data_IF_766646808945
#
_entry.id   IF_766646808945
#
_cell.length_a   1.000
_cell.length_b   1.000
_cell.length_c   1.000
_cell.angle_alpha   90.00
_cell.angle_beta   90.00
_cell.angle_gamma   90.00
#
_symmetry.space_group_name_H-M   'P 1'
#
loop_
_entity.id
_entity.type
_entity.pdbx_description
1 polymer ?
2 water ?
#
# COMPACT_ATOMS: atom_id res chain seq x y z
N UNK A 3 -8.77 3.87 15.85
CA UNK A 3 -7.37 4.36 15.92
C UNK A 3 -6.94 4.92 14.55
N UNK A 4 -7.88 5.16 13.64
CA UNK A 4 -7.58 5.74 12.33
C UNK A 4 -6.91 4.71 11.42
N UNK A 5 -6.40 5.17 10.29
CA UNK A 5 -5.72 4.24 9.37
C UNK A 5 -4.36 3.97 9.99
N UNK A 6 -3.77 2.80 9.71
CA UNK A 6 -2.43 2.49 10.18
C UNK A 6 -1.39 3.36 9.46
N UNK A 7 -0.24 3.54 10.14
CA UNK A 7 0.86 4.33 9.56
C UNK A 7 1.60 3.50 8.51
N UNK A 8 2.06 4.17 7.48
CA UNK A 8 2.90 3.52 6.47
C UNK A 8 4.11 2.95 7.22
N UNK A 9 4.58 1.72 6.90
CA UNK A 9 5.75 1.16 7.55
C UNK A 9 6.95 2.06 7.29
N UNK A 10 7.80 2.10 8.29
CA UNK A 10 9.07 2.85 8.17
C UNK A 10 10.16 1.92 7.62
N UNK A 11 10.99 2.51 6.76
CA UNK A 11 12.16 1.88 6.11
C UNK A 11 13.14 1.52 7.22
N UNK A 12 13.79 0.34 7.19
CA UNK A 12 14.75 -0.02 8.22
C UNK A 12 15.99 0.88 8.08
N UNK A 13 16.75 1.06 9.15
CA UNK A 13 18.11 1.67 9.05
C UNK A 13 19.02 0.69 8.30
N UNK A 14 18.88 -0.59 8.64
CA UNK A 14 19.71 -1.75 8.24
C UNK A 14 19.26 -2.24 6.86
N UNK A 15 20.17 -2.33 5.89
CA UNK A 15 19.86 -2.73 4.50
C UNK A 15 20.13 -4.21 4.31
N UNK A 16 20.04 -4.99 5.39
CA UNK A 16 20.19 -6.46 5.37
C UNK A 16 19.03 -7.10 4.60
N UNK A 17 19.27 -8.28 4.03
CA UNK A 17 18.26 -9.09 3.31
C UNK A 17 17.00 -9.25 4.17
N UNK A 18 17.18 -9.53 5.46
CA UNK A 18 16.08 -9.82 6.41
C UNK A 18 15.31 -8.52 6.73
N UNK A 19 16.00 -7.41 7.02
CA UNK A 19 15.38 -6.09 7.25
C UNK A 19 14.56 -5.71 6.00
N UNK A 20 15.14 -5.83 4.81
CA UNK A 20 14.46 -5.41 3.57
C UNK A 20 13.31 -6.36 3.21
N UNK A 21 13.49 -7.65 3.40
CA UNK A 21 12.45 -8.65 3.11
C UNK A 21 11.24 -8.38 4.04
N UNK A 22 11.50 -8.07 5.30
CA UNK A 22 10.40 -7.82 6.28
C UNK A 22 9.72 -6.53 5.80
N UNK A 23 10.50 -5.53 5.42
CA UNK A 23 9.93 -4.20 5.02
C UNK A 23 9.04 -4.45 3.79
N UNK A 24 9.48 -5.29 2.83
CA UNK A 24 8.66 -5.59 1.63
C UNK A 24 7.34 -6.19 2.08
N UNK A 25 7.38 -7.17 2.99
CA UNK A 25 6.16 -7.82 3.50
C UNK A 25 5.26 -6.75 4.12
N UNK A 26 5.77 -5.89 4.99
CA UNK A 26 4.93 -4.83 5.61
C UNK A 26 4.31 -3.96 4.51
N UNK A 27 5.09 -3.52 3.53
CA UNK A 27 4.56 -2.60 2.51
C UNK A 27 3.43 -3.28 1.75
N UNK A 28 3.62 -4.54 1.31
CA UNK A 28 2.58 -5.33 0.60
C UNK A 28 1.31 -5.36 1.47
N UNK A 29 1.50 -5.61 2.76
CA UNK A 29 0.41 -5.77 3.73
C UNK A 29 -0.31 -4.44 3.92
N UNK A 30 0.43 -3.37 3.99
CA UNK A 30 -0.12 -2.01 4.17
C UNK A 30 -0.94 -1.64 2.94
N UNK A 31 -0.40 -1.92 1.74
CA UNK A 31 -1.17 -1.69 0.48
C UNK A 31 -2.49 -2.44 0.58
N UNK A 32 -2.48 -3.71 0.98
CA UNK A 32 -3.70 -4.52 1.01
C UNK A 32 -4.66 -3.92 2.04
N UNK A 33 -4.18 -3.42 3.16
CA UNK A 33 -5.08 -2.72 4.13
C UNK A 33 -5.75 -1.55 3.43
N UNK A 34 -4.98 -0.67 2.80
CA UNK A 34 -5.54 0.54 2.15
C UNK A 34 -6.51 0.16 1.05
N UNK A 35 -6.13 -0.80 0.20
CA UNK A 35 -7.00 -1.21 -0.92
C UNK A 35 -8.32 -1.74 -0.36
N UNK A 36 -8.28 -2.57 0.68
CA UNK A 36 -9.47 -3.19 1.25
C UNK A 36 -10.34 -2.07 1.81
N UNK A 37 -9.71 -1.10 2.45
CA UNK A 37 -10.44 0.01 3.12
C UNK A 37 -11.17 0.79 2.01
N UNK A 38 -10.48 1.06 0.91
CA UNK A 38 -11.04 1.82 -0.25
C UNK A 38 -12.19 1.02 -0.86
N UNK A 39 -12.02 -0.28 -1.08
CA UNK A 39 -13.07 -1.12 -1.72
C UNK A 39 -14.27 -1.18 -0.78
N UNK A 40 -14.10 -1.40 0.53
CA UNK A 40 -15.22 -1.57 1.48
C UNK A 40 -15.94 -0.23 1.63
N UNK A 41 -15.22 0.89 1.56
CA UNK A 41 -15.83 2.23 1.77
C UNK A 41 -16.60 2.58 0.50
N UNK A 42 -16.12 2.20 -0.69
CA UNK A 42 -16.89 2.38 -1.97
C UNK A 42 -18.21 1.63 -1.90
N UNK A 43 -18.23 0.43 -1.32
CA UNK A 43 -19.45 -0.43 -1.25
C UNK A 43 -20.53 0.28 -0.43
N UNK A 44 -20.15 0.98 0.64
CA UNK A 44 -21.07 1.59 1.64
C UNK A 44 -21.61 2.93 1.13
N UNK A 45 -20.76 3.75 0.50
CA UNK A 45 -21.17 5.00 -0.22
C UNK A 45 -20.66 4.91 -1.66
N UNK A 46 -21.53 4.48 -2.59
CA UNK A 46 -21.20 4.27 -4.02
C UNK A 46 -21.90 5.33 -4.88
N UNK A 47 -21.74 6.60 -4.52
CA UNK A 47 -22.03 7.75 -5.41
C UNK A 47 -20.99 7.72 -6.54
N UNK A 48 -21.38 8.17 -7.74
CA UNK A 48 -20.52 8.20 -8.96
C UNK A 48 -19.27 9.06 -8.72
N UNK A 49 -19.29 9.91 -7.68
CA UNK A 49 -18.16 10.81 -7.32
C UNK A 49 -16.97 9.99 -6.80
N UNK A 50 -17.19 8.78 -6.27
CA UNK A 50 -16.15 7.98 -5.55
C UNK A 50 -14.87 7.95 -6.38
N UNK A 51 -13.71 8.37 -5.81
CA UNK A 51 -12.45 8.44 -6.56
C UNK A 51 -12.00 7.10 -7.18
N UNK A 52 -11.17 7.22 -8.22
CA UNK A 52 -10.66 6.11 -9.07
C UNK A 52 -9.30 5.68 -8.50
N UNK A 53 -9.08 4.40 -8.22
CA UNK A 53 -7.75 3.95 -7.73
C UNK A 53 -7.29 2.75 -8.56
N UNK A 54 -5.97 2.65 -8.72
CA UNK A 54 -5.26 1.48 -9.30
C UNK A 54 -5.22 0.37 -8.25
N UNK A 55 -5.71 -0.84 -8.57
CA UNK A 55 -5.45 -2.06 -7.77
C UNK A 55 -4.01 -2.50 -8.07
N UNK A 56 -3.26 -2.88 -7.05
CA UNK A 56 -1.82 -3.17 -7.25
C UNK A 56 -1.72 -4.43 -8.09
N UNK A 57 -0.81 -4.37 -9.05
CA UNK A 57 -0.53 -5.45 -10.04
C UNK A 57 0.67 -6.25 -9.52
N UNK A 58 0.45 -7.42 -8.93
CA UNK A 58 1.54 -8.23 -8.32
C UNK A 58 2.48 -8.79 -9.41
N UNK A 59 2.10 -8.71 -10.69
CA UNK A 59 2.99 -9.12 -11.80
C UNK A 59 4.20 -8.17 -11.91
N UNK A 60 4.14 -6.99 -11.28
CA UNK A 60 5.28 -6.03 -11.26
C UNK A 60 6.29 -6.37 -10.14
N UNK A 61 6.05 -7.48 -9.43
CA UNK A 61 6.89 -7.90 -8.30
C UNK A 61 7.77 -9.08 -8.76
N UNK A 62 9.06 -9.01 -8.44
CA UNK A 62 10.07 -10.07 -8.74
C UNK A 62 9.86 -11.17 -7.71
N UNK A 63 10.06 -12.44 -8.06
CA UNK A 63 9.74 -13.55 -7.12
C UNK A 63 10.99 -14.27 -6.60
N UNK A 64 12.21 -13.73 -6.72
CA UNK A 64 13.44 -14.57 -6.64
C UNK A 64 14.31 -14.31 -5.41
N UNK A 65 13.91 -13.45 -4.46
CA UNK A 65 14.54 -13.33 -3.11
C UNK A 65 15.91 -12.64 -3.15
N UNK A 66 16.42 -12.28 -4.32
CA UNK A 66 17.66 -11.48 -4.49
C UNK A 66 17.51 -10.18 -3.69
N UNK A 67 18.55 -9.74 -2.98
CA UNK A 67 18.59 -8.39 -2.36
C UNK A 67 18.21 -7.36 -3.43
N UNK A 68 18.73 -7.53 -4.63
CA UNK A 68 18.42 -6.64 -5.78
C UNK A 68 16.92 -6.65 -6.11
N UNK A 69 16.30 -7.82 -6.19
CA UNK A 69 14.88 -7.95 -6.57
C UNK A 69 14.00 -7.42 -5.42
N UNK A 70 14.44 -7.59 -4.17
CA UNK A 70 13.68 -7.11 -2.98
C UNK A 70 13.67 -5.58 -3.00
N UNK A 71 14.85 -4.97 -3.16
CA UNK A 71 14.98 -3.50 -3.27
C UNK A 71 14.10 -3.01 -4.43
N UNK A 72 14.04 -3.69 -5.57
CA UNK A 72 13.21 -3.29 -6.73
C UNK A 72 11.71 -3.37 -6.40
N UNK A 73 11.29 -4.45 -5.77
CA UNK A 73 9.89 -4.58 -5.27
C UNK A 73 9.56 -3.45 -4.30
N UNK A 74 10.45 -3.14 -3.37
CA UNK A 74 10.21 -2.03 -2.37
C UNK A 74 9.88 -0.77 -3.18
N UNK A 75 10.69 -0.44 -4.18
CA UNK A 75 10.43 0.75 -5.01
C UNK A 75 9.03 0.73 -5.61
N UNK A 76 8.63 -0.40 -6.21
CA UNK A 76 7.34 -0.56 -6.86
C UNK A 76 6.21 -0.37 -5.83
N UNK A 77 6.36 -1.02 -4.70
CA UNK A 77 5.32 -0.86 -3.63
C UNK A 77 5.26 0.59 -3.18
N UNK A 78 6.40 1.23 -2.89
CA UNK A 78 6.38 2.65 -2.43
C UNK A 78 5.70 3.51 -3.48
N UNK A 79 6.01 3.31 -4.78
CA UNK A 79 5.35 4.12 -5.84
C UNK A 79 3.83 3.93 -5.83
N UNK A 80 3.33 2.73 -5.51
CA UNK A 80 1.89 2.44 -5.49
C UNK A 80 1.27 3.13 -4.27
N UNK A 81 1.96 3.07 -3.15
CA UNK A 81 1.48 3.77 -1.92
C UNK A 81 1.28 5.23 -2.26
N UNK A 82 2.23 5.85 -2.93
CA UNK A 82 2.11 7.28 -3.27
C UNK A 82 0.85 7.55 -4.07
N UNK A 83 0.31 6.59 -4.81
CA UNK A 83 -0.93 6.72 -5.61
C UNK A 83 -2.16 6.59 -4.72
N UNK A 84 -2.16 5.65 -3.77
CA UNK A 84 -3.42 5.29 -3.08
C UNK A 84 -3.54 5.90 -1.67
N UNK A 85 -2.46 6.17 -0.99
CA UNK A 85 -2.50 6.67 0.42
C UNK A 85 -3.30 7.96 0.47
N UNK A 86 -3.09 8.93 -0.44
CA UNK A 86 -3.83 10.18 -0.27
C UNK A 86 -5.32 9.96 -0.44
N UNK A 87 -5.72 9.10 -1.34
CA UNK A 87 -7.13 8.76 -1.63
C UNK A 87 -7.71 8.06 -0.39
N UNK A 88 -6.99 7.10 0.18
CA UNK A 88 -7.48 6.37 1.35
C UNK A 88 -7.75 7.36 2.48
N UNK A 89 -6.82 8.29 2.67
CA UNK A 89 -6.89 9.24 3.81
C UNK A 89 -8.08 10.18 3.60
N UNK A 90 -8.31 10.64 2.38
CA UNK A 90 -9.48 11.50 2.06
C UNK A 90 -10.80 10.73 2.24
N UNK A 91 -10.88 9.48 1.83
CA UNK A 91 -12.15 8.73 1.98
C UNK A 91 -12.41 8.45 3.45
N UNK A 92 -11.38 8.18 4.25
CA UNK A 92 -11.48 7.94 5.70
C UNK A 92 -12.13 9.19 6.32
N UNK A 93 -11.63 10.37 5.93
CA UNK A 93 -12.16 11.61 6.57
C UNK A 93 -13.59 11.83 6.13
N UNK A 94 -13.84 11.65 4.83
CA UNK A 94 -15.15 11.94 4.19
C UNK A 94 -16.20 11.14 4.94
N UNK A 95 -15.89 9.91 5.34
CA UNK A 95 -16.92 8.96 5.84
C UNK A 95 -16.83 8.80 7.36
N UNK A 96 -15.84 9.41 8.04
CA UNK A 96 -15.80 9.53 9.52
C UNK A 96 -16.28 10.92 9.96
N UNK A 97 -16.89 11.67 9.04
CA UNK A 97 -17.27 13.10 9.25
C UNK A 97 -18.40 13.21 10.27
#
# INVERSE_FOLDING_TARGET
GAMGLPEEPSSPQESTLKALSLYEAHLSSYIMYLQTFLVKTKQKVNNKNYPEFTLFDTSKLKKDQTLKSIKTNIAALKNHIDKIKPIAMQIYKKYSKNIP
#
